data_IF_594956040730
#
_entry.id   IF_594956040730
#
_cell.length_a   1.000
_cell.length_b   1.000
_cell.length_c   1.000
_cell.angle_alpha   90.00
_cell.angle_beta   90.00
_cell.angle_gamma   90.00
#
_symmetry.space_group_name_H-M   'P 1'
#
loop_
_entity.id
_entity.type
_entity.pdbx_description
1 polymer ?
#
# COMPACT_ATOMS: atom_id res chain seq x y z
N UNK A 1 25.89 -2.45 -14.51
CA UNK A 1 24.73 -3.13 -14.00
C UNK A 1 23.98 -1.30 -13.82
N UNK A 2 22.87 -0.81 -14.40
CA UNK A 2 22.20 0.15 -14.45
C UNK A 2 21.57 -0.02 -13.18
N UNK A 3 22.20 0.60 -11.74
CA UNK A 3 21.17 1.38 -10.36
C UNK A 3 21.38 2.02 -10.69
N UNK A 4 19.49 2.52 -10.84
CA UNK A 4 18.90 3.69 -10.82
C UNK A 4 18.81 3.67 -9.09
N UNK A 5 19.78 5.12 -9.10
CA UNK A 5 19.47 5.52 -7.33
C UNK A 5 18.37 5.70 -7.11
N UNK A 6 17.78 4.65 -6.17
CA UNK A 6 15.80 5.14 -6.42
C UNK A 6 15.85 5.76 -4.97
N UNK A 7 15.26 6.31 -4.69
CA UNK A 7 14.80 6.68 -3.10
C UNK A 7 13.98 6.18 -2.09
N UNK A 8 14.13 4.50 -2.07
CA UNK A 8 13.01 4.03 -1.44
C UNK A 8 12.21 3.99 -0.35
N UNK A 9 13.49 5.04 0.72
CA UNK A 9 12.81 5.67 1.94
C UNK A 9 11.58 6.61 1.74
N UNK A 10 11.64 7.57 0.12
CA UNK A 10 10.43 8.60 0.46
C UNK A 10 9.74 7.56 -0.16
N UNK A 11 9.15 6.18 -0.85
CA UNK A 11 8.43 5.28 -1.39
C UNK A 11 7.52 4.32 -0.66
N UNK A 12 7.79 4.32 0.53
CA UNK A 12 7.00 3.07 1.17
C UNK A 12 7.45 3.34 2.46
N UNK A 13 7.09 2.27 3.15
CA UNK A 13 7.02 2.09 5.02
C UNK A 13 6.41 0.29 5.21
N UNK A 14 7.25 0.14 6.23
CA UNK A 14 7.22 -1.38 6.78
C UNK A 14 6.72 -0.81 8.16
N UNK A 15 6.29 -2.29 8.74
CA UNK A 15 5.19 -2.41 9.84
C UNK A 15 5.38 -3.63 10.59
N UNK A 16 5.78 -4.24 11.77
CA UNK A 16 5.69 -5.03 13.12
C UNK A 16 4.90 -4.87 13.19
N UNK A 17 3.88 -5.75 14.42
CA UNK A 17 3.16 -5.27 15.80
C UNK A 17 3.33 -6.51 16.99
N UNK A 18 3.18 -6.40 18.03
CA UNK A 18 3.88 -7.38 18.91
C UNK A 18 3.46 -8.94 18.57
N UNK A 19 1.99 -8.79 18.01
CA UNK A 19 1.70 -10.76 17.76
C UNK A 19 2.21 -11.46 16.72
N UNK A 20 3.39 -10.55 15.85
CA UNK A 20 4.13 -11.17 14.59
C UNK A 20 3.49 -10.91 13.75
N UNK A 21 2.13 -10.30 13.44
CA UNK A 21 1.81 -10.10 12.52
C UNK A 21 2.61 -8.51 11.47
N UNK A 22 2.37 -8.49 10.34
CA UNK A 22 3.12 -7.43 9.69
C UNK A 22 3.12 -7.13 8.34
N UNK A 23 3.43 -5.83 7.71
CA UNK A 23 3.12 -5.76 6.16
C UNK A 23 4.33 -4.41 5.92
N UNK A 24 4.67 -4.89 4.25
CA UNK A 24 5.50 -3.52 4.20
C UNK A 24 4.50 -2.62 3.03
N UNK A 25 4.36 -1.78 2.51
CA UNK A 25 3.72 -0.53 1.61
C UNK A 25 4.53 -0.05 0.86
N UNK A 26 4.45 0.23 -0.79
CA UNK A 26 4.77 0.68 -1.55
C UNK A 26 3.92 1.72 -1.89
N UNK A 27 3.74 3.08 -1.78
CA UNK A 27 2.67 4.03 -2.08
C UNK A 27 2.31 4.30 -3.19
N UNK A 28 1.32 4.62 -3.75
CA UNK A 28 0.98 4.96 -4.83
C UNK A 28 0.97 3.59 -5.92
N UNK A 29 1.03 2.30 -5.39
CA UNK A 29 0.91 1.25 -6.32
C UNK A 29 -0.01 0.08 -6.24
N UNK A 30 -1.38 0.27 -5.43
CA UNK A 30 -2.16 -0.43 -5.24
C UNK A 30 -2.92 -1.45 -6.41
N UNK A 31 -2.23 -0.74 -7.83
CA UNK A 31 -2.86 -1.41 -9.04
C UNK A 31 -1.52 -1.28 -9.77
N UNK A 32 -0.83 -1.37 -9.16
CA UNK A 32 0.91 -1.66 -10.47
C UNK A 32 0.63 -2.40 -11.07
N UNK A 33 0.85 -4.14 -10.62
CA UNK A 33 0.69 -5.00 -11.31
C UNK A 33 -0.67 -5.31 -12.49
N UNK A 34 -1.76 -4.79 -12.24
CA UNK A 34 -2.62 -4.86 -12.81
C UNK A 34 -3.01 -4.12 -14.45
N UNK A 35 -2.76 -4.92 -15.20
CA UNK A 35 -2.39 -4.38 -16.37
C UNK A 35 -4.42 -4.01 -17.19
N UNK A 36 -5.00 -4.67 -16.57
CA UNK A 36 -6.33 -4.04 -17.22
C UNK A 36 -6.86 -3.86 -15.67
N UNK A 37 -7.12 -2.59 -15.07
CA UNK A 37 -6.68 -2.07 -14.01
C UNK A 37 -8.06 -1.10 -14.28
N UNK A 38 -8.59 -0.41 -15.18
CA UNK A 38 -9.60 0.80 -15.30
C UNK A 38 -10.73 0.64 -13.70
N UNK A 39 -11.39 -0.64 -13.83
CA UNK A 39 -12.23 -0.45 -12.79
C UNK A 39 -11.45 -0.65 -11.40
N UNK A 40 -10.82 -1.14 -11.06
CA UNK A 40 -10.05 -1.28 -10.04
C UNK A 40 -9.67 0.14 -9.30
N UNK A 41 -8.61 0.95 -10.14
CA UNK A 41 -8.17 2.44 -10.39
C UNK A 41 -9.23 3.33 -9.86
N UNK A 42 -10.28 3.24 -10.73
CA UNK A 42 -11.59 4.32 -10.59
C UNK A 42 -12.17 3.93 -9.19
N UNK A 43 -12.22 2.74 -8.66
CA UNK A 43 -12.79 2.50 -7.25
C UNK A 43 -11.91 3.46 -5.86
N UNK A 44 -10.65 2.81 -6.13
CA UNK A 44 -9.84 3.43 -5.11
C UNK A 44 -10.03 5.26 -5.22
N UNK A 45 -9.63 5.82 -6.68
CA UNK A 45 -10.25 7.67 -7.10
C UNK A 45 -11.70 7.57 -5.87
N UNK A 46 -12.36 6.74 -6.33
CA UNK A 46 -14.03 7.16 -5.79
C UNK A 46 -14.47 7.28 -4.65
N UNK A 47 -13.22 6.47 -3.79
CA UNK A 47 -13.40 6.05 -2.62
C UNK A 47 -12.43 6.67 -1.18
N UNK A 48 -11.18 6.91 -1.92
CA UNK A 48 -9.83 7.61 -1.12
C UNK A 48 -10.42 8.74 -0.37
N UNK A 49 -11.38 10.04 -0.72
CA UNK A 49 -12.11 10.85 -0.11
C UNK A 49 -12.48 9.95 1.10
N UNK A 50 -13.48 8.95 1.20
CA UNK A 50 -14.48 9.17 2.48
C UNK A 50 -13.29 7.94 3.23
N UNK A 51 -12.09 7.36 2.67
CA UNK A 51 -11.06 6.63 3.55
C UNK A 51 -10.49 7.78 4.35
N UNK A 52 -9.98 9.13 3.26
CA UNK A 52 -9.25 9.88 4.31
C UNK A 52 -10.31 10.81 5.84
N UNK A 53 -11.69 10.79 5.15
CA UNK A 53 -12.39 11.46 6.23
C UNK A 53 -12.75 10.56 7.44
N UNK A 54 -12.86 9.59 7.47
CA UNK A 54 -12.86 8.46 8.74
C UNK A 54 -11.56 8.50 9.49
N UNK A 55 -10.32 7.94 8.29
CA UNK A 55 -9.27 7.50 8.90
C UNK A 55 -8.32 8.33 8.76
N UNK A 56 -7.99 9.08 8.49
CA UNK A 56 -6.80 10.22 8.43
C UNK A 56 -6.57 10.46 7.32
N UNK A 57 -5.60 11.38 6.62
CA UNK A 57 -4.51 11.32 5.56
C UNK A 57 -3.11 10.18 5.66
N UNK A 58 -3.21 9.76 7.20
CA UNK A 58 -2.09 8.88 7.13
C UNK A 58 -2.47 7.28 6.62
N UNK A 59 -3.55 7.07 6.87
CA UNK A 59 -4.23 5.90 6.28
C UNK A 59 -4.73 5.59 4.86
N UNK A 60 -5.20 6.89 4.22
CA UNK A 60 -5.19 7.25 3.28
C UNK A 60 -4.21 6.73 2.30
N UNK A 61 -2.91 7.03 2.81
CA UNK A 61 -1.77 7.07 1.92
C UNK A 61 -1.11 5.30 1.90
N UNK A 62 -1.93 4.77 2.81
CA UNK A 62 -2.03 3.25 3.08
C UNK A 62 -2.56 2.70 2.31
N UNK A 63 -4.08 2.93 2.11
CA UNK A 63 -5.31 2.71 1.02
C UNK A 63 -4.68 2.61 -0.39
N UNK A 64 -4.20 3.41 -0.75
CA UNK A 64 -3.58 3.36 -2.02
C UNK A 64 -2.19 2.94 -2.48
N UNK A 65 -1.99 2.50 -1.51
CA UNK A 65 -0.38 1.59 -1.25
C UNK A 65 -0.52 -0.13 -1.88
N UNK A 66 0.75 -0.63 -2.44
CA UNK A 66 0.70 -2.22 -2.55
C UNK A 66 0.86 -2.52 -1.40
N UNK A 67 0.01 -3.49 -0.49
CA UNK A 67 0.67 -4.21 0.39
C UNK A 67 1.68 -5.51 0.17
N UNK A 68 2.59 -5.79 1.18
CA UNK A 68 2.71 -7.27 1.41
C UNK A 68 2.58 -7.26 2.94
N UNK A 69 1.27 -8.46 2.91
CA UNK A 69 1.15 -8.75 4.23
C UNK A 69 1.35 -10.08 4.76
N UNK A 70 1.53 -10.27 6.03
CA UNK A 70 1.61 -11.81 6.68
C UNK A 70 1.00 -11.50 7.98
N UNK A 71 -0.26 -12.11 8.55
CA UNK A 71 -0.76 -12.71 9.67
C UNK A 71 -0.35 -13.82 10.11
N UNK A 72 0.53 -13.92 10.94
CA UNK A 72 0.92 -15.08 11.56
C UNK A 72 0.17 -15.60 12.12
N UNK A 73 0.48 -17.36 11.60
CA UNK A 73 2.01 -17.45 11.47
C UNK A 73 2.13 -17.85 9.97
N UNK A 74 0.96 -18.36 9.09
CA UNK A 74 0.94 -18.75 7.82
C UNK A 74 0.30 -18.17 6.87
N UNK A 75 -0.86 -16.94 7.16
CA UNK A 75 -1.67 -16.63 5.86
C UNK A 75 -0.65 -15.36 5.77
N UNK A 76 -0.68 -14.94 4.89
CA UNK A 76 -0.27 -13.61 3.35
C UNK A 76 -1.11 -13.25 2.64
#
# INVERSE_FOLDING_TARGET
GNRADIPFDDLGLQFTTRHGHGFGVIDNAAAGLHIKREGWTKFLEDTRGEVRRKFGPERERLYLGHWNCSIFPNCS
#
